data_IF_435729072021
#
_entry.id   IF_435729072021
#
_cell.length_a   1.000
_cell.length_b   1.000
_cell.length_c   1.000
_cell.angle_alpha   90.00
_cell.angle_beta   90.00
_cell.angle_gamma   90.00
#
_symmetry.space_group_name_H-M   'P 1'
#
loop_
_entity.id
_entity.type
_entity.pdbx_description
1 polymer ?
#
# COMPACT_ATOMS: atom_id res chain seq x y z
N UNK A 1 -13.77 -7.58 11.49
CA UNK A 1 -12.73 -7.26 12.21
C UNK A 1 -12.77 -6.05 13.36
N UNK A 2 -12.35 -6.71 14.69
CA UNK A 2 -12.19 -5.61 15.98
C UNK A 2 -11.31 -4.23 16.25
N UNK A 3 -11.96 -3.27 15.60
CA UNK A 3 -11.26 -1.56 15.47
C UNK A 3 -10.84 -1.56 16.98
N UNK A 4 -11.02 -2.33 17.81
CA UNK A 4 -10.81 -2.12 19.41
C UNK A 4 -9.50 -1.89 19.61
N UNK A 5 -9.27 -0.41 20.38
CA UNK A 5 -7.93 -0.12 20.78
C UNK A 5 -7.85 0.98 20.15
N UNK A 6 -8.09 1.34 18.82
CA UNK A 6 -7.77 2.82 18.28
C UNK A 6 -9.44 3.37 18.51
N UNK A 7 -9.21 4.81 18.89
CA UNK A 7 -9.84 5.55 18.83
C UNK A 7 -10.11 6.75 18.17
N UNK A 8 -9.06 7.19 17.89
CA UNK A 8 -8.86 7.91 16.30
C UNK A 8 -7.61 7.38 15.81
N UNK A 9 -7.78 6.94 14.66
CA UNK A 9 -6.95 6.37 14.05
C UNK A 9 -6.98 5.62 12.43
N UNK A 10 -6.21 5.03 11.92
CA UNK A 10 -6.19 4.17 10.54
C UNK A 10 -6.15 2.64 11.45
N UNK A 11 -7.19 1.93 10.28
CA UNK A 11 -6.87 0.48 10.34
C UNK A 11 -6.64 0.16 9.68
N UNK A 12 -5.48 -0.74 8.88
CA UNK A 12 -5.30 -0.97 7.46
C UNK A 12 -5.92 -2.89 7.45
N UNK A 13 -6.71 -3.30 6.95
CA UNK A 13 -7.69 -4.77 7.28
C UNK A 13 -7.39 -5.66 6.34
N UNK A 14 -7.09 -6.88 6.09
CA UNK A 14 -7.39 -7.83 4.53
C UNK A 14 -5.93 -7.58 4.31
N UNK A 15 -4.92 -7.72 4.88
CA UNK A 15 -3.60 -7.43 4.70
C UNK A 15 -3.37 -8.86 4.11
N UNK A 16 -2.86 -9.19 3.00
CA UNK A 16 -2.29 -11.37 2.77
C UNK A 16 -1.14 -11.30 3.92
N UNK A 17 -1.33 -12.61 4.37
CA UNK A 17 -0.49 -12.96 5.57
C UNK A 17 0.74 -12.98 4.84
N UNK A 18 1.78 -11.95 5.68
CA UNK A 18 3.32 -11.99 5.46
C UNK A 18 3.49 -11.17 4.80
N UNK A 19 2.53 -9.63 4.14
CA UNK A 19 2.76 -8.88 3.45
C UNK A 19 3.06 -7.97 4.75
N UNK A 20 2.67 -7.85 5.77
CA UNK A 20 2.26 -6.63 6.75
C UNK A 20 3.44 -5.94 6.76
N UNK A 21 4.55 -6.59 7.01
CA UNK A 21 6.06 -5.80 7.44
C UNK A 21 6.60 -4.90 5.91
N UNK A 22 5.93 -5.86 4.89
CA UNK A 22 6.19 -5.01 3.63
C UNK A 22 5.40 -3.56 3.56
N UNK A 23 4.10 -3.48 3.79
CA UNK A 23 3.03 -2.70 4.14
C UNK A 23 3.82 -1.61 4.95
N UNK A 24 4.07 -1.88 6.26
CA UNK A 24 4.90 -1.21 6.91
C UNK A 24 6.17 -0.29 6.73
N UNK A 25 7.07 -1.09 5.85
CA UNK A 25 8.31 -0.36 5.44
C UNK A 25 8.11 0.84 3.96
N UNK A 26 7.04 0.16 3.60
CA UNK A 26 6.73 0.68 2.04
C UNK A 26 6.10 2.36 2.73
N UNK A 27 4.81 2.32 4.06
CA UNK A 27 4.30 3.21 4.24
C UNK A 27 5.57 4.36 5.02
N UNK A 28 6.65 3.67 5.47
CA UNK A 28 7.29 4.98 6.25
C UNK A 28 7.13 4.36 7.61
N UNK A 29 6.25 3.63 8.64
CA UNK A 29 5.56 3.87 9.32
C UNK A 29 6.92 3.23 10.71
N UNK A 30 8.03 2.84 10.22
CA UNK A 30 8.92 2.60 10.96
C UNK A 30 9.55 4.37 11.81
N UNK A 31 8.93 5.65 10.95
CA UNK A 31 9.63 6.64 11.10
C UNK A 31 8.52 7.59 11.33
N UNK A 32 7.18 7.23 12.07
CA UNK A 32 6.28 7.97 12.96
C UNK A 32 6.41 7.98 13.85
N UNK A 33 6.07 8.32 15.15
CA UNK A 33 5.47 8.51 16.35
C UNK A 33 4.92 7.98 17.02
N UNK A 34 4.34 8.18 16.07
CA UNK A 34 2.49 7.29 16.26
C UNK A 34 2.37 5.78 17.09
N UNK A 35 1.68 5.66 17.94
CA UNK A 35 1.54 4.30 18.19
C UNK A 35 1.03 3.14 17.21
N UNK A 36 2.20 2.47 16.40
CA UNK A 36 1.43 1.38 15.10
C UNK A 36 1.94 -0.01 16.01
N UNK A 37 0.39 -0.44 15.50
CA UNK A 37 0.59 -1.95 16.25
C UNK A 37 0.53 -2.86 14.70
N UNK A 38 1.24 -3.95 14.79
CA UNK A 38 1.21 -4.69 13.64
C UNK A 38 0.59 -6.09 14.35
N UNK A 39 -0.66 -6.82 13.53
CA UNK A 39 -1.16 -8.00 14.06
C UNK A 39 -0.95 -8.75 12.47
N UNK A 40 -0.15 -10.25 13.18
CA UNK A 40 0.26 -10.89 11.85
C UNK A 40 -0.91 -12.24 12.17
N UNK A 41 -1.37 -13.10 11.03
CA UNK A 41 -1.66 -14.46 10.70
C UNK A 41 -3.25 -14.32 12.04
N UNK A 42 -4.05 -13.32 11.77
CA UNK A 42 -5.06 -12.79 12.12
C UNK A 42 -5.76 -13.79 11.31
N UNK A 43 -6.80 -14.25 12.32
CA UNK A 43 -8.25 -15.31 11.80
C UNK A 43 -9.06 -14.50 10.90
N UNK A 44 -9.63 -15.31 9.38
CA UNK A 44 -9.89 -14.25 8.66
C UNK A 44 -10.66 -15.49 7.97
N UNK A 45 -12.22 -15.01 7.96
CA UNK A 45 -13.37 -15.84 7.40
C UNK A 45 -12.82 -15.98 5.88
N UNK A 46 -12.66 -15.02 5.00
CA UNK A 46 -12.04 -14.71 3.62
C UNK A 46 -11.01 -15.49 3.09
N UNK A 47 -9.95 -15.49 3.83
CA UNK A 47 -8.17 -15.64 3.67
C UNK A 47 -7.82 -16.65 4.42
N UNK A 48 -8.09 -17.44 5.46
CA UNK A 48 -7.83 -18.07 6.49
C UNK A 48 -6.67 -17.32 7.50
N UNK A 49 -6.43 -16.52 6.93
CA UNK A 49 -5.39 -15.64 7.72
C UNK A 49 -5.23 -14.40 6.84
N UNK A 50 -5.03 -13.29 7.81
CA UNK A 50 -4.76 -11.85 7.52
C UNK A 50 -3.86 -10.99 8.22
N UNK A 51 -3.35 -9.70 7.93
CA UNK A 51 -2.51 -9.19 8.86
C UNK A 51 -3.36 -8.29 8.73
N UNK A 52 -3.23 -7.41 9.51
CA UNK A 52 -3.73 -6.15 10.66
C UNK A 52 -2.82 -5.27 11.10
N UNK A 53 -2.54 -3.84 10.51
CA UNK A 53 -2.06 -3.07 10.82
C UNK A 53 -3.02 -1.69 11.54
N UNK A 54 -2.69 -1.14 12.68
CA UNK A 54 -3.38 -0.34 13.64
C UNK A 54 -2.24 0.80 13.38
N UNK A 55 -2.78 1.93 13.40
CA UNK A 55 -2.32 3.15 13.49
C UNK A 55 -2.76 4.17 14.87
N UNK A 56 -2.72 4.75 15.80
CA UNK A 56 -3.36 5.25 16.61
C UNK A 56 -3.04 7.07 15.84
N UNK A 57 -3.87 7.37 15.58
CA UNK A 57 -3.86 8.83 14.81
C UNK A 57 -4.13 9.07 13.51
N UNK A 58 -4.83 9.92 12.92
CA UNK A 58 -4.69 9.68 11.08
C UNK A 58 -3.65 10.45 10.92
N UNK A 59 -2.62 9.63 10.30
CA UNK A 59 -1.91 10.37 8.98
C UNK A 59 -2.12 9.81 7.68
N UNK A 60 -0.85 11.02 6.90
CA UNK A 60 -1.18 10.78 5.64
C UNK A 60 -0.48 9.75 5.31
N UNK A 61 -1.67 8.43 4.58
CA UNK A 61 -0.75 7.36 4.23
C UNK A 61 -1.04 7.48 2.40
N UNK A 62 -0.22 6.91 1.92
CA UNK A 62 0.06 7.29 0.28
C UNK A 62 -1.14 5.79 -0.24
N UNK A 63 -2.42 6.12 -0.50
CA UNK A 63 -3.35 4.97 -0.83
C UNK A 63 -3.20 4.41 -2.54
N UNK A 64 -2.17 5.01 -3.25
CA UNK A 64 -1.38 4.68 -4.47
C UNK A 64 -0.75 3.24 -4.03
N UNK A 65 0.25 3.45 -2.78
CA UNK A 65 1.16 2.60 -2.85
C UNK A 65 0.35 1.32 -2.64
N UNK A 66 -0.54 1.19 -1.18
CA UNK A 66 -1.33 0.78 -0.99
C UNK A 66 -2.37 -0.46 -1.90
N UNK A 67 -2.70 0.42 -2.98
CA UNK A 67 -3.27 -0.09 -4.07
C UNK A 67 -2.23 -1.00 -5.08
N UNK A 68 -1.07 -0.67 -5.38
CA UNK A 68 -0.35 -1.24 -5.82
C UNK A 68 0.05 -2.59 -5.43
N UNK A 69 0.54 -2.34 -3.94
CA UNK A 69 1.11 -3.81 -3.08
C UNK A 69 -0.15 -4.72 -3.06
N UNK A 70 -1.29 -3.90 -2.63
CA UNK A 70 -2.75 -5.19 -2.75
C UNK A 70 -3.89 -4.41 -2.45
N UNK A 71 -4.59 -4.54 -3.66
CA UNK A 71 -5.92 -4.02 -3.78
C UNK A 71 -7.17 -4.51 -2.84
N UNK A 72 -6.55 -5.63 -2.65
CA UNK A 72 -7.61 -5.87 -1.42
C UNK A 72 -7.64 -5.66 0.02
N UNK A 73 -6.76 -4.75 0.60
CA UNK A 73 -6.45 -3.89 1.87
C UNK A 73 -7.41 -3.34 1.88
N UNK A 74 -7.92 -2.98 2.68
CA UNK A 74 -9.13 -1.95 3.27
C UNK A 74 -8.39 -1.17 4.22
N UNK A 75 -8.98 0.02 4.12
CA UNK A 75 -8.31 0.95 4.91
C UNK A 75 -9.70 1.83 5.57
N UNK A 76 -9.54 1.71 7.26
CA UNK A 76 -10.94 1.61 7.76
C UNK A 76 -10.30 3.26 8.49
N UNK A 77 -11.39 4.06 8.26
CA UNK A 77 -10.56 5.29 9.30
C UNK A 77 -11.80 5.35 10.44
N UNK A 78 -11.56 5.38 11.57
CA UNK A 78 -11.75 5.64 13.02
C UNK A 78 -11.58 6.91 13.90
N UNK A 79 -12.81 7.27 14.06
CA UNK A 79 -13.07 8.44 14.81
C UNK A 79 -13.59 8.18 16.24
N UNK A 80 -13.68 8.17 17.54
CA UNK A 80 -14.06 8.12 18.64
C UNK A 80 -14.96 6.43 18.84
N UNK A 81 -13.60 6.06 18.62
CA UNK A 81 -13.94 4.55 18.84
C UNK A 81 -14.75 3.89 17.53
N UNK A 82 -15.50 4.62 16.74
CA UNK A 82 -16.25 4.19 15.92
C UNK A 82 -15.49 4.33 14.50
N UNK A 83 -16.08 3.42 13.60
CA UNK A 83 -15.80 3.48 12.17
C UNK A 83 -16.35 4.02 11.62
N UNK A 84 -15.69 5.66 11.03
CA UNK A 84 -16.19 6.50 10.35
C UNK A 84 -16.16 6.27 8.91
N UNK A 85 -15.27 5.82 8.03
CA UNK A 85 -15.25 5.58 6.53
C UNK A 85 -14.62 4.28 6.53
N UNK A 86 -14.86 3.19 5.33
CA UNK A 86 -14.10 2.94 5.13
C UNK A 86 -13.79 2.76 3.63
N UNK A 87 -12.31 2.81 2.77
CA UNK A 87 -12.06 2.69 1.77
C UNK A 87 -11.49 1.64 0.90
N UNK A 88 -11.81 1.74 0.23
CA UNK A 88 -11.69 0.45 -0.86
C UNK A 88 -10.95 0.60 -1.93
N UNK A 89 -9.91 -0.40 -2.10
CA UNK A 89 -8.68 0.35 -3.09
C UNK A 89 -8.13 -0.08 -4.60
N UNK A 90 -7.82 0.61 -5.71
CA UNK A 90 -8.12 0.02 -6.34
C UNK A 90 -6.32 0.30 -7.24
N UNK A 91 -6.00 -0.64 -8.44
CA UNK A 91 -4.54 -0.58 -8.88
C UNK A 91 -4.98 1.05 -9.49
N UNK A 92 -3.70 2.08 -9.18
CA UNK A 92 -3.83 3.02 -9.31
C UNK A 92 -2.97 3.26 -10.88
N UNK A 93 -3.71 4.80 -11.84
CA UNK A 93 -3.48 4.49 -12.65
C UNK A 93 -1.46 4.80 -13.18
N UNK A 94 -1.35 5.91 -12.17
CA UNK A 94 0.04 6.29 -12.34
C UNK A 94 0.83 5.71 -11.31
N UNK A 95 1.72 5.61 -11.00
CA UNK A 95 2.67 5.15 -10.06
C UNK A 95 4.35 6.33 -10.04
N UNK A 96 4.47 6.83 -9.31
CA UNK A 96 5.70 7.72 -9.13
C UNK A 96 6.50 7.56 -7.89
N UNK A 97 8.02 7.29 -8.30
CA UNK A 97 8.85 6.17 -7.03
C UNK A 97 8.55 5.25 -6.35
N UNK A 98 7.50 4.62 -6.70
CA UNK A 98 7.08 3.45 -6.45
C UNK A 98 7.68 2.27 -6.44
N UNK A 99 7.89 2.17 -7.87
CA UNK A 99 9.06 1.26 -8.31
C UNK A 99 9.87 2.14 -9.39
N UNK A 100 11.22 1.41 -9.57
CA UNK A 100 12.23 2.20 -10.26
C UNK A 100 12.03 0.67 -11.58
N UNK A 101 12.79 1.86 -12.51
CA UNK A 101 12.95 1.26 -14.14
C UNK A 101 14.23 0.55 -13.79
N UNK A 102 14.08 -0.66 -14.26
CA UNK A 102 15.37 -1.66 -14.17
C UNK A 102 16.07 -1.31 -15.62
N UNK A 103 15.71 -0.62 -16.89
CA UNK A 103 16.24 -0.73 -18.26
C UNK A 103 17.40 -0.02 -17.87
N UNK A 104 18.70 -0.10 -17.57
CA UNK A 104 19.97 0.51 -17.74
C UNK A 104 19.56 1.82 -18.71
N UNK A 105 18.92 2.07 -19.65
CA UNK A 105 19.68 3.14 -20.95
C UNK A 105 18.38 3.68 -20.49
N UNK A 106 17.71 3.96 -19.69
CA UNK A 106 15.86 4.41 -19.44
C UNK A 106 17.20 6.10 -18.80
N UNK A 107 16.45 6.95 -19.32
CA UNK A 107 16.93 8.17 -18.70
C UNK A 107 16.56 8.45 -17.67
N UNK A 108 15.68 7.38 -16.31
CA UNK A 108 15.53 7.39 -15.02
C UNK A 108 16.86 6.45 -14.67
N UNK A 109 17.41 5.60 -15.38
CA UNK A 109 18.37 5.15 -14.60
C UNK A 109 19.47 5.98 -15.13
N UNK A 110 19.94 6.66 -15.59
CA UNK A 110 21.29 7.61 -15.92
C UNK A 110 20.80 9.10 -14.88
N UNK A 111 19.76 9.52 -15.46
CA UNK A 111 19.50 10.75 -14.69
C UNK A 111 18.76 10.64 -12.92
N UNK A 112 19.84 10.59 -11.88
CA UNK A 112 18.65 10.13 -10.73
C UNK A 112 17.79 11.12 -10.35
N UNK A 113 17.59 12.48 -10.87
CA UNK A 113 16.91 13.62 -10.56
C UNK A 113 15.12 13.29 -11.09
N UNK A 114 15.10 12.25 -12.22
CA UNK A 114 14.19 12.00 -12.53
C UNK A 114 12.86 11.09 -12.06
N UNK A 115 12.38 11.68 -11.83
CA UNK A 115 10.92 10.70 -10.99
C UNK A 115 10.71 9.71 -12.03
N UNK A 116 11.26 8.77 -11.37
CA UNK A 116 10.51 6.92 -11.89
C UNK A 116 8.84 7.06 -12.17
N UNK A 117 8.11 7.11 -13.40
CA UNK A 117 6.52 7.05 -13.50
C UNK A 117 6.72 5.77 -14.72
N UNK A 118 5.72 5.01 -13.78
CA UNK A 118 5.16 4.04 -14.59
C UNK A 118 3.34 3.94 -14.49
N UNK A 119 2.86 3.83 -15.93
CA UNK A 119 1.18 4.01 -16.54
C UNK A 119 0.82 2.66 -16.14
N UNK A 120 -0.05 2.47 -15.79
CA UNK A 120 -0.89 1.07 -16.10
C UNK A 120 -1.35 0.75 -17.50
N UNK A 121 -1.37 -0.05 -17.81
CA UNK A 121 -1.09 -0.58 -19.52
C UNK A 121 -2.10 -2.36 -19.72
N UNK A 122 -2.21 -2.69 -18.45
CA UNK A 122 -3.29 -3.70 -18.31
C UNK A 122 -3.31 -4.24 -16.70
N UNK A 123 -4.60 -3.58 -16.59
CA UNK A 123 -5.24 -4.09 -14.96
C UNK A 123 -5.41 -5.24 -14.73
N UNK A 124 -5.77 -6.50 -15.53
CA UNK A 124 -6.04 -7.79 -15.49
C UNK A 124 -4.62 -8.23 -15.27
N UNK A 125 -3.91 -8.07 -15.97
CA UNK A 125 -2.64 -8.90 -15.45
C UNK A 125 -1.33 -7.89 -14.60
N UNK A 126 -2.25 -6.62 -13.97
CA UNK A 126 -1.46 -5.74 -13.07
C UNK A 126 0.34 -5.29 -13.59
N UNK A 127 0.00 -4.86 -15.19
CA UNK A 127 1.18 -4.85 -15.97
C UNK A 127 1.38 -3.17 -15.90
N UNK A 128 2.19 -2.63 -15.44
CA UNK A 128 2.87 -1.23 -15.65
C UNK A 128 3.90 -0.93 -16.57
N UNK A 129 4.11 0.10 -17.11
CA UNK A 129 5.12 0.39 -18.04
C UNK A 129 5.40 1.66 -17.63
N UNK A 130 7.32 1.81 -18.15
CA UNK A 130 7.85 3.36 -17.73
C UNK A 130 7.35 4.34 -18.86
N UNK A 131 7.36 5.73 -18.38
CA UNK A 131 6.68 6.48 -19.54
C UNK A 131 7.41 6.98 -20.11
N UNK A 132 9.16 6.41 -20.20
CA UNK A 132 10.19 6.99 -20.75
C UNK A 132 11.02 6.17 -21.72
N UNK A 133 10.93 4.57 -21.15
CA UNK A 133 11.56 3.57 -22.01
C UNK A 133 10.22 2.62 -22.45
N UNK A 134 8.85 2.38 -22.31
CA UNK A 134 8.26 1.34 -22.05
C UNK A 134 8.58 0.12 -21.83
N UNK A 135 9.81 0.20 -20.43
CA UNK A 135 9.55 -1.24 -20.22
C UNK A 135 8.73 -1.77 -19.20
N UNK A 136 8.51 -2.73 -19.16
CA UNK A 136 7.17 -3.43 -18.20
C UNK A 136 7.37 -3.33 -17.21
N UNK A 137 7.04 -3.80 -16.34
CA UNK A 137 6.41 -3.99 -14.64
C UNK A 137 5.64 -4.62 -14.53
N UNK A 138 5.45 -5.53 -14.30
CA UNK A 138 4.07 -6.25 -13.37
C UNK A 138 4.43 -6.51 -11.87
N UNK A 139 3.57 -6.52 -11.43
CA UNK A 139 2.80 -6.62 -9.97
C UNK A 139 2.72 -8.12 -9.85
N UNK A 140 3.67 -8.50 -9.13
CA UNK A 140 3.21 -10.26 -7.98
C UNK A 140 2.76 -10.25 -7.48
#
# INVERSE_FOLDING_TARGET
MNIDGVKNGIVLDHIKAGKSMMVYGLLGLDKVDNCVAVIQNADSAKYGKKDIIKIDDRIDIDLDVLGYIDSNITVNLVKDGQLEKKLHLELPQTLRNVIKCKNPRCITTVEQEIVHTFRLTDRSKKAYRCIYCDAEHRVK
#
